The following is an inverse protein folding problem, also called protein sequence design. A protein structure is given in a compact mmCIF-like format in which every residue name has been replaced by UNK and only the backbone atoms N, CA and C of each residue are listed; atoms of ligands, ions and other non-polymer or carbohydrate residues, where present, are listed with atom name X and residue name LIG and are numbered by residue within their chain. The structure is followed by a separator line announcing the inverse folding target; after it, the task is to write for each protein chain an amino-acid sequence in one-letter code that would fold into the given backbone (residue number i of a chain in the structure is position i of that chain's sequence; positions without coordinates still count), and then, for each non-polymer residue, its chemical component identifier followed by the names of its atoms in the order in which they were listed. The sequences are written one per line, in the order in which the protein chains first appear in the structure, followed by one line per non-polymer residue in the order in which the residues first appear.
data_IF_299135690874
#
_entry.id   IF_299135690874
#
_cell.length_a   1.000
_cell.length_b   1.000
_cell.length_c   1.000
_cell.angle_alpha   90.00
_cell.angle_beta   90.00
_cell.angle_gamma   90.00
#
_symmetry.space_group_name_H-M   'P 1'
#
loop_
_entity.id
_entity.type
_entity.pdbx_description
1 polymer ?
#
# COMPACT_ATOMS: atom_id res chain seq x y z
N UNK A 1 -7.74 -0.54 19.85
CA UNK A 1 -7.50 -0.85 18.62
C UNK A 1 -8.57 -0.40 17.82
N UNK A 2 -7.82 1.36 16.65
CA UNK A 2 -8.76 2.01 16.49
C UNK A 2 -8.90 1.29 14.56
N UNK A 3 -10.13 1.06 13.84
CA UNK A 3 -10.73 0.38 12.56
C UNK A 3 -11.36 1.34 11.83
N UNK A 4 -11.13 1.41 10.39
CA UNK A 4 -11.75 1.56 10.07
C UNK A 4 -12.67 0.87 9.01
N UNK A 5 -13.77 1.31 8.38
CA UNK A 5 -15.05 0.81 8.05
C UNK A 5 -14.61 0.66 5.90
N UNK A 6 -15.35 -0.28 5.70
CA UNK A 6 -14.95 -0.68 4.51
C UNK A 6 -15.34 0.85 3.73
N UNK A 7 -15.97 1.36 4.21
CA UNK A 7 -16.18 2.96 3.23
C UNK A 7 -15.35 3.62 3.39
N UNK A 8 -15.14 3.64 4.57
CA UNK A 8 -13.82 4.86 5.35
C UNK A 8 -12.36 4.34 4.50
N UNK A 9 -12.00 2.82 4.11
CA UNK A 9 -10.97 2.49 3.46
C UNK A 9 -10.89 2.92 2.28
N UNK A 10 -12.37 2.89 1.27
CA UNK A 10 -12.14 3.15 0.08
C UNK A 10 -11.63 4.34 -0.51
N UNK A 11 -12.18 5.76 0.70
CA UNK A 11 -11.85 6.87 0.06
C UNK A 11 -10.12 6.96 0.83
N UNK A 12 -9.71 6.96 2.16
CA UNK A 12 -8.83 6.88 2.63
C UNK A 12 -7.71 6.29 1.47
N UNK A 13 -8.33 5.58 0.84
CA UNK A 13 -7.02 4.54 0.11
C UNK A 13 -7.34 4.78 -1.84
N UNK A 14 -8.29 5.58 -1.95
CA UNK A 14 -8.50 6.01 -3.10
C UNK A 14 -8.56 4.72 -4.15
N UNK A 15 -9.26 3.78 -3.68
CA UNK A 15 -9.65 2.47 -4.31
C UNK A 15 -11.17 2.31 -4.52
N UNK A 16 -11.22 1.51 -5.26
CA UNK A 16 -12.21 0.92 -5.76
C UNK A 16 -12.94 -0.07 -4.95
N UNK A 17 -14.23 -0.62 -4.90
CA UNK A 17 -14.76 -1.71 -4.04
C UNK A 17 -14.38 -3.10 -4.64
N UNK A 18 -13.98 -3.22 -5.79
CA UNK A 18 -13.80 -4.18 -6.80
C UNK A 18 -12.00 -4.72 -6.25
N UNK A 19 -11.25 -3.88 -6.54
CA UNK A 19 -9.91 -3.99 -5.84
C UNK A 19 -9.52 -4.15 -3.75
N UNK A 20 -10.35 -3.73 -3.72
CA UNK A 20 -10.22 -3.77 -2.18
C UNK A 20 -11.23 -5.22 -2.20
N UNK A 21 -11.68 -5.52 -2.16
CA UNK A 21 -12.30 -6.99 -2.52
C UNK A 21 -11.72 -8.12 -3.05
N UNK A 22 -11.01 -7.99 -4.08
CA UNK A 22 -9.60 -8.47 -4.41
C UNK A 22 -8.88 -8.72 -3.56
N UNK A 23 -7.91 -7.44 -2.89
CA UNK A 23 -6.65 -7.10 -2.31
C UNK A 23 -7.08 -8.88 -0.37
N UNK A 24 -8.55 -8.44 -0.01
CA UNK A 24 -8.98 -9.39 0.62
C UNK A 24 -8.86 -10.94 0.67
N UNK A 25 -9.17 -11.27 -1.09
CA UNK A 25 -9.67 -12.85 -1.34
C UNK A 25 -7.92 -12.96 -2.01
N UNK A 26 -7.48 -12.42 -2.07
CA UNK A 26 -5.37 -12.70 -2.45
C UNK A 26 -4.76 -12.94 -1.31
N UNK A 27 -5.36 -12.17 -0.10
CA UNK A 27 -4.59 -12.77 1.24
C UNK A 27 -3.75 -11.63 1.05
N UNK A 28 -3.39 -10.20 0.54
CA UNK A 28 -2.72 -9.27 0.15
C UNK A 28 -3.36 -8.29 1.15
N UNK A 29 -4.50 -7.94 1.49
CA UNK A 29 -5.04 -7.29 2.51
C UNK A 29 -5.94 -7.71 3.20
N UNK A 30 -5.71 -8.66 4.60
CA UNK A 30 -6.96 -9.15 5.46
C UNK A 30 -7.80 -8.76 6.10
N UNK A 31 -8.98 -7.72 6.25
CA UNK A 31 -9.38 -7.13 6.98
C UNK A 31 -10.12 -8.27 8.26
N UNK A 32 -9.94 -7.61 9.73
CA UNK A 32 -10.85 -7.92 10.63
C UNK A 32 -12.46 -8.19 10.49
N UNK A 33 -12.74 -9.38 11.17
CA UNK A 33 -14.11 -9.29 11.19
C UNK A 33 -14.53 -9.04 12.72
N UNK A 34 -15.49 -7.41 12.91
CA UNK A 34 -15.66 -7.47 14.30
C UNK A 34 -17.00 -8.02 14.51
N UNK A 35 -16.93 -8.65 15.79
CA UNK A 35 -18.47 -9.17 16.01
C UNK A 35 -18.94 -8.37 17.20
N UNK A 36 -18.06 -7.49 17.38
CA UNK A 36 -18.22 -6.08 18.34
C UNK A 36 -19.89 -4.92 17.73
N UNK A 37 -19.51 -5.29 16.36
CA UNK A 37 -20.78 -4.40 15.44
C UNK A 37 -21.93 -5.26 15.42
N UNK A 38 -23.52 -5.06 15.16
CA UNK A 38 -24.48 -5.37 14.96
C UNK A 38 -25.12 -4.64 13.92
N UNK A 39 -25.07 -5.44 12.39
CA UNK A 39 -24.38 -6.40 12.05
C UNK A 39 -22.34 -6.36 12.26
N UNK A 40 -22.39 -7.96 12.31
CA UNK A 40 -20.88 -8.02 12.00
C UNK A 40 -19.94 -7.40 10.76
N UNK A 41 -19.33 -6.62 10.96
CA UNK A 41 -18.71 -5.96 10.02
C UNK A 41 -17.38 -6.01 9.69
N UNK A 42 -16.56 -5.99 8.23
CA UNK A 42 -15.25 -5.90 8.48
C UNK A 42 -14.51 -4.66 8.20
N UNK A 43 -13.58 -4.52 9.31
CA UNK A 43 -13.06 -3.35 9.53
C UNK A 43 -11.36 -3.93 9.44
N UNK A 44 -11.01 -2.36 8.80
CA UNK A 44 -9.21 -2.36 8.30
C UNK A 44 -8.41 -1.79 9.54
N UNK A 45 -7.31 -2.31 9.54
CA UNK A 45 -6.58 -1.38 10.64
C UNK A 45 -5.69 -0.40 9.56
N UNK A 46 -5.33 0.91 10.56
CA UNK A 46 -3.94 2.00 9.98
C UNK A 46 -3.52 1.65 9.40
N UNK A 47 -2.50 0.54 9.08
CA UNK A 47 -1.94 -0.29 8.54
C UNK A 47 -2.38 -0.94 7.03
N UNK A 48 -3.45 -1.43 7.36
CA UNK A 48 -3.87 -2.10 6.11
C UNK A 48 -4.26 -0.66 4.99
N UNK A 49 -4.99 0.42 5.86
CA UNK A 49 -5.17 1.38 4.76
C UNK A 49 -4.19 1.94 4.37
N UNK A 50 -2.84 2.27 4.87
CA UNK A 50 -1.47 2.40 4.04
C UNK A 50 -1.37 1.41 3.42
N UNK A 51 -1.60 -0.01 3.49
CA UNK A 51 -0.53 -0.88 3.26
C UNK A 51 -1.57 -0.98 1.60
N UNK A 52 -3.27 -0.56 1.18
CA UNK A 52 -4.09 -0.89 0.33
C UNK A 52 -3.77 1.00 -0.66
N UNK A 53 -3.32 1.79 -0.01
CA UNK A 53 -3.07 2.98 -0.41
C UNK A 53 -1.33 2.70 -1.02
N UNK A 54 -0.59 2.11 -1.04
CA UNK A 54 0.31 2.00 -1.11
C UNK A 54 0.50 1.16 -2.81
N UNK A 55 -0.19 0.17 -2.49
CA UNK A 55 -0.84 -1.25 -3.40
C UNK A 55 -1.34 -0.26 -5.13
N UNK A 56 -2.48 0.66 -4.03
CA UNK A 56 -2.82 1.93 -5.19
C UNK A 56 -2.12 2.84 -6.31
N UNK A 57 -0.82 3.30 -5.46
CA UNK A 57 0.24 3.83 -5.87
C UNK A 57 0.72 2.67 -7.14
N UNK A 58 1.26 1.70 -6.49
CA UNK A 58 2.45 0.82 -7.66
C UNK A 58 1.19 0.62 -8.48
N UNK A 59 0.00 0.22 -8.70
CA UNK A 59 -1.05 -0.42 -9.66
C UNK A 59 -1.13 0.57 -10.93
N UNK A 60 -0.47 1.78 -10.73
CA UNK A 60 -0.46 3.08 -11.96
C UNK A 60 1.15 2.84 -12.78
N UNK A 61 1.53 2.08 -12.14
CA UNK A 61 2.79 1.35 -12.91
C UNK A 61 3.18 0.12 -13.21
N UNK A 62 2.30 -1.08 -12.44
CA UNK A 62 2.95 -2.00 -12.31
C UNK A 62 1.75 -2.94 -12.14
N UNK A 63 1.24 -4.36 -13.16
CA UNK A 63 0.52 -5.02 -13.28
C UNK A 63 -0.07 -6.05 -11.87
N UNK A 64 -1.25 -6.33 -11.38
CA UNK A 64 -1.55 -6.91 -10.45
C UNK A 64 -0.76 -8.30 -10.33
N UNK A 65 -0.29 -8.86 -11.15
CA UNK A 65 0.52 -10.15 -11.25
C UNK A 65 2.05 -9.63 -10.81
N UNK A 66 2.47 -8.82 -11.35
CA UNK A 66 3.68 -7.99 -10.74
C UNK A 66 3.59 -7.99 -9.19
N UNK A 67 2.81 -7.16 -9.00
CA UNK A 67 2.48 -6.86 -7.45
C UNK A 67 2.38 -8.42 -6.82
N UNK A 68 1.53 -9.16 -7.02
CA UNK A 68 1.90 -10.89 -6.54
C UNK A 68 3.28 -11.26 -6.52
N UNK A 69 3.58 -11.33 -7.14
CA UNK A 69 4.87 -11.66 -7.75
C UNK A 69 5.92 -10.91 -6.56
N UNK A 70 6.00 -9.82 -6.65
CA UNK A 70 6.78 -8.90 -5.18
C UNK A 70 6.13 -9.49 -4.20
N UNK A 71 4.72 -9.68 -3.59
CA UNK A 71 4.72 -10.24 -2.31
C UNK A 71 4.81 -11.40 -2.23
N UNK A 72 5.04 -12.14 -2.87
CA UNK A 72 5.36 -13.69 -2.96
C UNK A 72 6.89 -14.15 -3.05
N UNK A 73 7.78 -12.89 -3.53
CA UNK A 73 9.13 -12.96 -3.17
C UNK A 73 9.50 -12.79 -2.41
N UNK A 74 9.29 -11.48 -1.80
CA UNK A 74 9.34 -10.84 -0.29
C UNK A 74 9.37 -12.07 0.62
N UNK A 75 7.85 -12.49 0.74
CA UNK A 75 7.59 -13.64 1.58
C UNK A 75 8.73 -15.15 1.36
N UNK A 76 9.18 -15.27 0.32
CA UNK A 76 9.93 -16.30 -0.07
C UNK A 76 11.07 -16.04 0.66
N UNK A 77 11.96 -15.40 0.70
CA UNK A 77 12.83 -14.43 1.38
C UNK A 77 13.07 -14.10 2.91
N UNK A 78 11.99 -14.64 3.39
CA UNK A 78 11.58 -13.90 4.93
C UNK A 78 11.50 -12.73 5.01
N UNK A 79 11.09 -11.76 4.09
CA UNK A 79 11.18 -10.42 4.21
C UNK A 79 9.58 -9.84 4.86
N UNK A 80 9.23 -8.86 5.24
CA UNK A 80 8.02 -8.45 5.72
C UNK A 80 7.55 -7.71 4.02
N UNK A 81 6.02 -8.47 3.65
CA UNK A 81 5.90 -8.53 3.11
C UNK A 81 4.59 -7.11 2.01
N UNK A 82 4.58 -6.19 3.54
CA UNK A 82 4.03 -5.05 3.22
C UNK A 82 5.04 -4.26 2.07
N UNK A 83 4.30 -3.62 1.35
CA UNK A 83 4.66 -2.54 0.44
C UNK A 83 4.69 -1.35 0.36
N UNK A 84 3.69 -1.11 2.08
CA UNK A 84 3.81 0.75 2.39
C UNK A 84 5.00 0.95 3.06
N UNK A 85 6.17 0.42 3.38
CA UNK A 85 7.23 0.77 3.84
C UNK A 85 8.67 0.17 3.42
N UNK A 86 8.26 -0.01 1.93
CA UNK A 86 9.51 0.01 0.79
C UNK A 86 9.62 1.03 -0.12
N UNK A 87 10.93 1.08 0.17
CA UNK A 87 11.09 2.66 -1.69
C UNK A 87 11.40 1.41 -2.96
N UNK A 88 10.51 1.38 -3.46
CA UNK A 88 10.25 0.90 -4.83
C UNK A 88 10.32 1.84 -5.60
N UNK A 89 11.32 1.56 -6.62
CA UNK A 89 11.35 2.04 -8.06
C UNK A 89 11.08 1.08 -9.23
N UNK A 90 9.95 1.67 -10.04
CA UNK A 90 9.91 0.68 -11.18
C UNK A 90 10.04 1.34 -11.83
N UNK A 91 10.71 0.48 -13.25
CA UNK A 91 11.20 0.95 -14.20
C UNK A 91 11.06 -0.48 -15.49
N UNK A 92 10.31 0.08 -16.58
CA UNK A 92 10.61 -0.56 -18.10
C UNK A 92 9.42 -1.74 -17.27
N UNK A 93 8.60 -1.87 -16.74
CA UNK A 93 8.11 -3.12 -16.09
C UNK A 93 8.76 -4.08 -14.80
N UNK A 94 9.82 -3.90 -14.86
CA UNK A 94 10.62 -4.23 -13.36
C UNK A 94 10.20 -3.23 -12.21
N UNK A 95 10.47 -4.06 -11.22
CA UNK A 95 10.13 -3.14 -9.90
C UNK A 95 11.39 -3.71 -8.98
N UNK A 96 11.64 -2.37 -8.83
CA UNK A 96 13.12 -2.94 -7.88
C UNK A 96 13.28 -2.08 -5.89
N UNK A 97 13.74 -2.55 -5.12
CA UNK A 97 13.88 -2.20 -3.79
C UNK A 97 14.65 -1.73 -3.90
N UNK A 98 15.38 -0.50 -2.92
CA UNK A 98 15.84 0.04 -3.05
C UNK A 98 16.18 -0.10 -1.41
N UNK A 99 16.90 -1.00 -0.47
CA UNK A 99 16.84 -0.80 0.84
C UNK A 99 18.02 0.14 1.13
N UNK A 100 17.76 1.08 2.17
CA UNK A 100 18.46 1.67 3.23
C UNK A 100 19.80 1.16 3.87
N UNK A 101 20.62 1.57 3.31
CA UNK A 101 22.30 1.19 3.80
C UNK A 101 22.61 2.02 4.62
N UNK A 102 23.31 2.21 6.15
CA UNK A 102 23.96 2.89 6.47
C UNK A 102 25.62 3.08 6.10
N UNK A 103 25.94 2.72 5.10
CA UNK A 103 27.37 2.98 3.93
C UNK A 103 26.99 4.54 3.09
N UNK A 104 25.54 4.64 3.12
CA UNK A 104 25.37 6.08 1.82
C UNK A 104 25.36 5.32 0.78
N UNK A 105 25.76 4.08 -0.03
CA UNK A 105 25.45 3.67 -1.11
C UNK A 105 24.46 2.70 -1.19
N UNK A 106 23.19 3.32 -2.07
CA UNK A 106 21.81 2.55 -1.59
C UNK A 106 22.20 0.92 -2.41
N UNK A 107 21.61 0.06 -1.74
CA UNK A 107 21.24 -1.40 -2.38
C UNK A 107 20.27 -1.32 -3.23
N UNK A 108 20.07 -1.98 -4.35
CA UNK A 108 19.23 -2.26 -5.15
C UNK A 108 18.80 -3.76 -5.23
N UNK A 109 17.66 -4.24 -5.30
CA UNK A 109 17.25 -5.38 -4.96
C UNK A 109 15.97 -5.18 -6.44
N UNK A 110 16.57 -6.20 -7.22
CA UNK A 110 15.42 -6.20 -8.24
C UNK A 110 14.26 -7.41 -8.28
N UNK A 111 13.31 -6.90 -8.29
CA UNK A 111 12.40 -7.91 -7.52
C UNK A 111 11.48 -8.57 -8.70
N UNK A 112 11.27 -8.10 -9.87
CA UNK A 112 10.48 -8.11 -10.98
C UNK A 112 10.66 -8.01 -12.11
N UNK A 113 10.56 -8.27 -13.38
CA UNK A 113 10.56 -7.70 -14.54
C UNK A 113 10.82 -8.41 -15.91
N UNK A 114 10.56 -7.78 -17.49
CA UNK A 114 10.71 -8.89 -18.55
C UNK A 114 12.06 -7.78 -19.07
N UNK A 115 13.12 -8.88 -20.13
CA UNK A 115 13.99 -8.20 -20.97
C UNK A 115 13.52 -7.64 -21.74
N UNK A 116 13.59 -6.51 -22.15
CA UNK A 116 12.84 -5.50 -23.40
C UNK A 116 14.79 -4.53 -23.60
N UNK A 117 14.45 -4.28 -24.67
CA UNK A 117 15.48 -3.55 -25.18
C UNK A 117 15.16 -2.08 -25.14
N UNK A 118 16.48 -1.33 -25.52
CA UNK A 118 17.02 -0.39 -25.00
C UNK A 118 16.22 0.92 -25.71
N UNK A 119 15.57 1.56 -24.78
CA UNK A 119 14.88 3.11 -25.76
C UNK A 119 14.18 3.91 -24.72
N UNK A 120 14.05 4.34 -23.40
CA UNK A 120 13.36 5.08 -22.67
C UNK A 120 13.39 4.45 -21.46
N UNK A 121 14.16 4.77 -20.37
CA UNK A 121 13.78 4.55 -18.63
C UNK A 121 12.70 5.67 -18.18
N UNK A 122 11.79 4.77 -17.99
CA UNK A 122 10.85 5.91 -17.08
C UNK A 122 10.84 5.14 -15.82
N UNK A 123 11.94 6.24 -14.49
CA UNK A 123 11.33 5.36 -13.52
C UNK A 123 9.98 6.14 -13.06
N UNK A 124 9.55 5.11 -12.57
CA UNK A 124 8.35 5.52 -11.27
C UNK A 124 8.37 5.35 -9.97
N UNK A 125 9.47 6.13 -9.44
CA UNK A 125 9.09 6.04 -7.62
C UNK A 125 8.07 6.00 -7.09
N UNK A 126 8.23 5.19 -6.20
CA UNK A 126 6.77 4.94 -5.38
C UNK A 126 7.25 5.86 -4.24
N UNK A 127 5.77 6.82 -3.77
CA UNK A 127 6.19 7.83 -2.44
C UNK A 127 6.89 7.30 -1.63
N UNK A 128 7.21 7.61 -1.01
CA UNK A 128 7.79 7.57 0.71
C UNK A 128 6.54 7.02 1.35
N UNK A 129 6.73 6.48 2.27
CA UNK A 129 5.60 5.95 3.35
C UNK A 129 4.95 7.75 4.01
N UNK A 130 6.00 8.35 4.10
CA UNK A 130 5.44 9.63 4.89
C UNK A 130 4.59 10.14 3.74
N UNK A 131 4.86 10.53 2.76
CA UNK A 131 4.22 11.10 1.69
C UNK A 131 2.78 10.24 1.42
N UNK A 132 2.70 8.85 1.46
CA UNK A 132 1.68 7.94 1.65
C UNK A 132 0.89 8.51 3.20
N UNK A 133 1.45 8.64 4.25
CA UNK A 133 0.69 9.15 5.27
C UNK A 133 0.27 10.74 5.01
N UNK A 134 0.63 11.65 4.31
CA UNK A 134 0.12 12.51 4.19
C UNK A 134 -1.39 12.98 3.27
N UNK A 135 -0.51 12.15 2.30
CA UNK A 135 -1.89 11.97 1.33
C UNK A 135 -3.05 11.41 1.69
N UNK A 136 -3.04 9.99 2.59
CA UNK A 136 -4.08 9.94 3.22
C UNK A 136 -4.55 10.92 4.39
N UNK A 137 -3.69 11.55 4.59
CA UNK A 137 -4.35 12.62 5.81
C UNK A 137 -4.90 13.58 5.28
N UNK A 138 -4.61 14.54 3.92
CA UNK A 138 -5.05 15.09 3.20
C UNK A 138 -6.43 14.70 2.96
N UNK A 139 -6.59 13.44 1.99
CA UNK A 139 -7.17 12.60 2.04
C UNK A 139 -9.07 12.81 3.24
N UNK A 140 -8.69 12.67 4.26
CA UNK A 140 -9.45 12.97 5.21
C UNK A 140 -10.12 14.11 5.55
N UNK A 141 -9.08 14.76 5.72
CA UNK A 141 -9.67 16.46 5.44
C UNK A 141 -10.39 16.80 4.46
N UNK A 142 -9.91 16.39 3.47
CA UNK A 142 -10.98 16.54 2.32
C UNK A 142 -12.35 16.24 2.10
N UNK A 143 -12.48 15.08 2.74
CA UNK A 143 -13.76 13.83 2.49
C UNK A 143 -15.15 14.52 3.73
N UNK A 144 -16.14 14.49 2.98
CA UNK A 144 -17.29 14.57 3.50
C UNK A 144 -17.95 13.54 4.36
N UNK A 145 -17.54 12.73 3.96
CA UNK A 145 -17.52 11.17 4.77
C UNK A 145 -16.90 10.64 6.18
N UNK A 146 -15.45 11.37 5.68
CA UNK A 146 -14.66 11.16 7.71
C UNK A 146 -15.11 12.03 8.62
N UNK A 147 -15.04 11.58 9.54
CA UNK A 147 -14.89 12.54 10.38
C UNK A 147 -13.35 12.59 10.72
N UNK A 148 -13.08 14.00 10.55
CA UNK A 148 -11.51 14.44 10.50
C UNK A 148 -11.27 14.17 12.50
N UNK A 149 -12.05 14.32 13.24
CA UNK A 149 -11.67 14.25 14.46
C UNK A 149 -11.70 13.21 14.87
N UNK A 150 -12.53 12.30 14.81
CA UNK A 150 -12.66 10.33 14.98
C UNK A 150 -11.37 9.98 14.35
N UNK A 151 -10.89 10.34 13.04
CA UNK A 151 -9.72 9.68 12.07
C UNK A 151 -8.73 9.85 12.37
N UNK A 152 -8.74 11.44 13.32
CA UNK A 152 -6.90 11.77 14.03
C UNK A 152 -6.80 11.19 15.52
N UNK A 153 -8.12 9.98 15.84
CA UNK A 153 -7.66 9.74 17.23
C UNK A 153 -7.04 8.14 16.50
N UNK A 154 -8.16 7.81 15.52
CA UNK A 154 -7.65 6.42 14.95
C UNK A 154 -6.58 6.29 13.92
N UNK A 155 -6.44 7.38 13.54
CA UNK A 155 -4.80 7.13 12.87
C UNK A 155 -3.57 7.01 13.80
N UNK A 156 -2.80 6.21 13.52
CA UNK A 156 -1.32 6.52 14.16
C UNK A 156 -0.76 7.33 14.03
N UNK A 157 -0.29 8.53 14.58
CA UNK A 157 0.68 9.51 14.22
C UNK A 157 1.66 9.15 13.50
N UNK A 158 1.93 10.66 12.85
CA UNK A 158 3.13 11.29 12.27
C UNK A 158 4.50 10.42 12.81
N UNK A 159 5.19 9.51 12.10
CA UNK A 159 6.73 9.40 13.13
C UNK A 159 7.43 9.34 12.00
#
# INVERSE_FOLDING_TARGET
MEQFTRRETLILAKTTLGRLTYLAKTGIVVPQLSQQTRPPMLLYSWEQVLEVRAITYLRRHASLQAIRKIVTFLNDNGFDCSLRNKHLVVSNDEVNWVMPNNSGVPQIMHMTGRNQPTGQLVLAVLPPLSSIIQDVWETARTSNVIDFEHFKQRAKLRE
#
